data_IF_672932322459
#
_entry.id   IF_672932322459
#
_cell.length_a   1.000
_cell.length_b   1.000
_cell.length_c   1.000
_cell.angle_alpha   90.00
_cell.angle_beta   90.00
_cell.angle_gamma   90.00
#
_symmetry.space_group_name_H-M   'P 1'
#
loop_
_entity.id
_entity.type
_entity.pdbx_description
1 polymer ?
#
# COMPACT_ATOMS: atom_id res chain seq x y z
N UNK A 1 8.58 0.99 -8.11
CA UNK A 1 8.01 0.40 -6.15
C UNK A 1 8.50 1.27 -5.65
N UNK A 2 7.59 1.93 -4.74
CA UNK A 2 7.82 2.55 -3.44
C UNK A 2 9.10 2.15 -2.66
N UNK A 3 9.64 2.64 -1.86
CA UNK A 3 11.37 2.09 -1.58
C UNK A 3 10.32 1.31 -0.17
N UNK A 4 10.66 0.03 0.17
CA UNK A 4 9.82 -0.72 1.37
C UNK A 4 10.07 0.27 2.70
N UNK A 5 9.62 0.58 3.66
CA UNK A 5 9.10 1.47 4.60
C UNK A 5 10.15 0.84 5.39
N UNK A 6 10.37 -0.53 5.54
CA UNK A 6 11.11 -0.89 6.57
C UNK A 6 12.85 -1.23 6.10
N UNK A 7 12.92 -0.84 4.77
CA UNK A 7 14.61 -1.22 4.08
C UNK A 7 15.92 -0.66 4.80
N UNK A 8 15.47 0.35 5.27
CA UNK A 8 16.99 1.23 6.39
C UNK A 8 17.45 0.78 7.39
N UNK A 9 16.06 0.35 7.91
CA UNK A 9 16.32 -0.61 9.77
C UNK A 9 16.57 -1.84 9.23
N UNK A 10 16.20 -2.76 8.20
CA UNK A 10 16.91 -4.06 7.88
C UNK A 10 18.60 -3.71 7.67
N UNK A 11 18.63 -2.76 6.96
CA UNK A 11 20.05 -2.35 6.56
C UNK A 11 21.06 -2.00 7.53
N UNK A 12 20.96 -1.28 8.88
CA UNK A 12 21.67 -1.08 9.89
C UNK A 12 22.04 -2.21 10.58
N UNK A 13 21.31 -3.99 10.15
CA UNK A 13 22.26 -4.65 10.62
C UNK A 13 23.67 -4.75 9.78
N UNK A 14 23.59 -4.78 9.07
CA UNK A 14 24.72 -5.15 7.83
C UNK A 14 25.51 -4.67 8.30
N UNK A 15 25.59 -2.91 8.86
CA UNK A 15 26.67 -2.53 9.17
C UNK A 15 27.48 -2.66 10.78
N UNK A 16 26.31 -2.93 11.53
CA UNK A 16 26.10 -3.52 12.85
C UNK A 16 27.53 -5.28 12.64
N UNK A 17 26.80 -5.94 11.42
CA UNK A 17 27.84 -7.47 11.90
C UNK A 17 29.16 -6.75 11.22
N UNK A 18 29.24 -5.66 10.05
CA UNK A 18 30.54 -5.32 9.84
C UNK A 18 31.21 -4.55 10.97
N UNK A 19 30.76 -3.79 12.07
CA UNK A 19 31.16 -3.50 13.18
C UNK A 19 31.85 -4.13 14.02
N UNK A 20 31.00 -5.40 14.53
CA UNK A 20 31.19 -5.97 15.27
C UNK A 20 32.57 -7.64 14.72
N UNK A 21 32.46 -7.73 13.42
CA UNK A 21 33.46 -8.92 12.84
C UNK A 21 34.68 -8.28 12.66
N UNK A 22 34.82 -6.39 12.36
CA UNK A 22 35.92 -5.69 12.17
C UNK A 22 36.70 -5.89 13.83
N UNK A 23 35.40 -5.79 14.61
CA UNK A 23 36.28 -5.67 16.29
C UNK A 23 36.78 -7.13 16.88
N UNK A 24 36.24 -8.25 15.91
CA UNK A 24 36.61 -9.58 16.64
C UNK A 24 37.17 -10.50 15.47
N UNK A 25 37.79 -10.57 14.64
CA UNK A 25 37.55 -10.88 13.24
C UNK A 25 37.73 -12.32 13.60
N UNK A 26 37.05 -13.13 12.77
CA UNK A 26 37.34 -14.78 12.18
C UNK A 26 38.51 -15.09 12.21
N UNK A 27 38.93 -16.54 12.84
CA UNK A 27 39.93 -17.13 12.79
C UNK A 27 40.63 -17.11 13.43
N UNK A 28 40.86 -16.14 14.29
CA UNK A 28 41.43 -15.41 15.62
C UNK A 28 41.34 -16.18 16.78
N UNK A 29 41.88 -17.13 17.36
CA UNK A 29 41.68 -17.74 18.58
C UNK A 29 41.17 -17.01 20.08
N UNK A 30 42.01 -15.75 20.31
CA UNK A 30 41.54 -15.00 21.00
C UNK A 30 40.40 -14.09 20.69
N UNK A 31 39.87 -14.04 19.95
CA UNK A 31 38.51 -13.62 19.63
C UNK A 31 36.93 -14.33 19.66
N UNK A 32 38.00 -15.61 19.76
CA UNK A 32 36.56 -16.87 20.16
C UNK A 32 35.31 -16.54 20.92
N UNK A 33 36.19 -16.05 22.57
CA UNK A 33 34.91 -15.96 23.47
C UNK A 33 34.00 -14.85 23.00
N UNK A 34 34.58 -13.39 22.95
CA UNK A 34 34.06 -12.28 22.18
C UNK A 34 32.91 -12.34 20.89
N UNK A 35 33.27 -13.30 20.13
CA UNK A 35 32.19 -13.17 19.03
C UNK A 35 30.97 -14.36 19.45
N UNK A 36 31.04 -14.98 20.63
CA UNK A 36 30.09 -15.50 20.91
C UNK A 36 28.83 -14.44 21.89
N UNK A 37 29.57 -13.41 22.40
CA UNK A 37 29.08 -12.25 23.01
C UNK A 37 28.29 -11.39 21.91
N UNK A 38 29.12 -11.65 21.39
CA UNK A 38 28.58 -10.67 19.82
C UNK A 38 27.35 -11.25 19.35
N UNK A 39 27.48 -12.60 18.96
CA UNK A 39 26.32 -13.62 18.58
C UNK A 39 25.23 -13.34 19.39
N UNK A 40 25.53 -13.19 20.59
CA UNK A 40 23.93 -12.74 21.27
C UNK A 40 23.63 -11.29 21.24
N UNK A 41 24.48 -10.35 21.49
CA UNK A 41 23.89 -9.06 20.70
C UNK A 41 23.76 -8.34 19.88
N UNK A 42 23.75 -9.76 18.71
CA UNK A 42 23.49 -9.30 17.11
C UNK A 42 22.20 -9.61 17.18
N UNK A 43 21.99 -10.71 17.59
CA UNK A 43 20.58 -11.37 18.16
C UNK A 43 19.64 -10.69 18.45
N UNK A 44 19.83 -10.40 19.65
CA UNK A 44 18.86 -9.30 20.75
C UNK A 44 18.28 -8.03 19.58
N UNK A 45 19.99 -7.86 19.21
CA UNK A 45 19.69 -6.05 17.84
C UNK A 45 18.54 -7.11 17.39
N UNK A 46 18.45 -7.56 16.31
CA UNK A 46 18.07 -8.41 15.74
C UNK A 46 16.71 -8.18 15.93
N UNK A 47 16.33 -9.10 16.56
CA UNK A 47 14.94 -9.15 17.72
C UNK A 47 14.53 -7.68 17.51
N UNK A 48 14.87 -6.60 17.88
CA UNK A 48 14.49 -5.55 18.31
C UNK A 48 14.18 -4.93 16.92
N UNK A 49 14.78 -4.71 15.80
CA UNK A 49 14.69 -4.18 14.64
C UNK A 49 13.51 -5.02 13.86
N UNK A 50 13.59 -6.34 13.98
CA UNK A 50 12.33 -6.54 13.37
C UNK A 50 11.03 -6.82 14.06
N UNK A 51 11.36 -6.40 15.47
CA UNK A 51 9.80 -5.94 15.69
C UNK A 51 9.44 -4.60 15.96
N UNK A 52 9.80 -3.66 15.39
CA UNK A 52 9.89 -2.09 15.19
C UNK A 52 9.95 -2.25 13.62
N UNK A 53 10.25 -3.28 12.84
CA UNK A 53 9.75 -3.64 11.55
C UNK A 53 8.54 -3.92 11.21
N UNK A 54 8.12 -4.48 12.13
CA UNK A 54 6.61 -5.11 11.82
C UNK A 54 5.55 -4.22 12.51
N UNK A 55 5.90 -2.84 13.59
CA UNK A 55 5.27 -1.98 14.08
C UNK A 55 5.05 -0.84 12.58
N UNK A 56 6.23 -0.51 12.25
CA UNK A 56 6.22 0.37 10.83
C UNK A 56 5.35 0.29 9.99
N UNK A 57 5.40 -1.18 9.56
CA UNK A 57 4.57 -1.73 8.39
C UNK A 57 2.91 -2.00 9.04
N UNK A 58 2.91 -2.23 10.24
CA UNK A 58 1.19 -1.72 10.65
C UNK A 58 0.85 -0.21 10.72
N UNK A 59 1.59 0.40 11.52
CA UNK A 59 1.66 1.97 11.31
C UNK A 59 1.66 2.82 10.02
N UNK A 60 2.35 2.25 9.12
CA UNK A 60 2.33 2.80 7.50
C UNK A 60 1.15 2.39 7.01
N UNK A 61 0.64 0.67 6.88
CA UNK A 61 -0.69 0.31 6.93
C UNK A 61 -1.90 1.81 7.42
N UNK A 62 -1.99 1.60 8.74
CA UNK A 62 -3.22 2.43 8.92
C UNK A 62 -2.96 4.10 8.76
N UNK A 63 -1.68 4.43 8.65
CA UNK A 63 -1.50 5.94 7.43
C UNK A 63 -2.29 5.73 6.23
N UNK A 64 -2.45 5.02 5.71
CA UNK A 64 -2.92 4.80 4.52
C UNK A 64 -4.77 5.53 4.39
N UNK A 65 -5.16 5.48 5.57
CA UNK A 65 -6.33 5.83 5.87
C UNK A 65 -6.68 6.38 6.50
N UNK A 66 -5.73 6.75 7.83
CA UNK A 66 -5.98 8.03 8.76
C UNK A 66 -5.19 8.09 9.53
N UNK A 67 -4.36 9.60 9.92
CA UNK A 67 -3.84 9.97 10.79
C UNK A 67 -4.00 9.42 12.18
N UNK A 68 -4.87 9.91 12.97
CA UNK A 68 -5.64 9.11 13.83
C UNK A 68 -5.70 7.73 13.98
N UNK A 69 -6.12 6.72 13.09
CA UNK A 69 -6.03 5.87 12.83
C UNK A 69 -4.60 4.85 12.96
N UNK A 70 -3.41 5.62 12.55
CA UNK A 70 -1.94 5.74 12.96
C UNK A 70 -1.73 5.63 14.58
N UNK A 71 -2.12 6.78 14.62
CA UNK A 71 -1.83 7.04 15.97
C UNK A 71 -2.87 6.62 17.56
N UNK A 72 -3.73 5.56 16.96
CA UNK A 72 -4.22 4.40 17.42
C UNK A 72 -3.40 2.89 17.65
N UNK A 73 -3.19 2.90 16.29
CA UNK A 73 -2.23 1.63 16.05
C UNK A 73 -0.93 1.65 16.73
N UNK A 74 -0.38 3.12 16.58
CA UNK A 74 1.02 2.86 17.32
C UNK A 74 1.01 3.15 18.81
N UNK A 75 0.08 3.44 19.51
CA UNK A 75 -0.40 3.21 20.81
C UNK A 75 -0.58 1.71 21.34
N UNK A 76 -1.44 1.44 19.77
CA UNK A 76 -1.70 -0.26 20.79
C UNK A 76 -1.13 -0.78 20.42
N UNK A 77 -0.03 -0.69 20.11
CA UNK A 77 1.22 -2.03 19.64
C UNK A 77 2.83 -1.08 19.36
N UNK A 78 2.48 -0.20 20.82
CA UNK A 78 3.75 0.39 21.17
C UNK A 78 4.84 -0.88 22.04
N UNK A 79 4.04 -1.75 22.33
CA UNK A 79 4.85 -2.73 22.83
C UNK A 79 4.46 -4.30 22.20
N UNK A 80 5.05 -4.62 20.79
CA UNK A 80 5.17 -6.22 20.41
C UNK A 80 5.53 -7.36 21.31
N UNK A 81 6.31 -7.05 22.04
CA UNK A 81 6.88 -8.33 23.24
C UNK A 81 6.74 -9.82 22.32
N UNK A 82 7.73 -9.87 21.43
CA UNK A 82 8.29 -11.01 20.39
C UNK A 82 6.72 -11.53 19.92
N UNK A 83 5.86 -10.74 19.57
CA UNK A 83 4.43 -11.36 18.99
C UNK A 83 4.90 -10.95 17.18
N UNK A 84 5.96 -11.37 16.81
CA UNK A 84 6.77 -11.13 15.40
C UNK A 84 6.76 -12.50 14.90
N UNK A 85 6.54 -13.84 15.51
CA UNK A 85 6.51 -15.05 14.81
C UNK A 85 5.74 -14.73 13.47
N UNK A 86 5.97 -15.83 12.64
CA UNK A 86 4.98 -16.25 11.33
C UNK A 86 3.64 -16.03 11.77
N UNK A 87 3.19 -16.85 12.80
CA UNK A 87 1.83 -17.11 13.08
C UNK A 87 0.91 -15.84 13.51
N UNK A 88 2.03 -14.82 14.30
CA UNK A 88 1.75 -13.20 15.04
C UNK A 88 1.53 -12.65 13.51
N UNK A 89 2.15 -12.86 12.84
CA UNK A 89 2.32 -11.92 11.25
C UNK A 89 0.76 -12.62 10.56
N UNK A 90 0.48 -13.39 10.70
CA UNK A 90 -0.61 -13.90 9.47
C UNK A 90 -1.81 -13.48 10.50
N UNK A 91 -2.14 -13.40 12.01
CA UNK A 91 -3.29 -12.78 12.51
C UNK A 91 -3.55 -11.07 12.57
N UNK A 92 -2.39 -10.33 12.20
CA UNK A 92 -2.07 -9.11 11.96
C UNK A 92 -2.46 -8.74 10.28
N UNK A 93 -2.27 -9.94 9.33
CA UNK A 93 -2.94 -9.83 8.16
C UNK A 93 -4.30 -9.70 8.29
N UNK A 94 -4.54 -11.10 8.95
CA UNK A 94 -6.33 -11.23 9.33
C UNK A 94 -6.99 -9.73 10.04
N UNK A 95 -6.60 -9.45 11.56
CA UNK A 95 -6.81 -8.13 11.96
C UNK A 95 -7.10 -6.59 10.88
N UNK A 96 -6.36 -6.71 9.56
CA UNK A 96 -5.95 -5.64 9.10
C UNK A 96 -6.40 -5.43 7.76
N UNK A 97 -7.30 -6.53 7.10
CA UNK A 97 -7.98 -6.93 6.33
C UNK A 97 -6.58 -7.38 5.30
N UNK A 98 -5.40 -7.37 5.52
CA UNK A 98 -4.69 -8.16 4.48
C UNK A 98 -4.23 -9.46 4.11
N UNK A 99 -3.51 -10.17 3.16
CA UNK A 99 -3.95 -11.06 2.23
C UNK A 99 -2.69 -12.37 2.76
N UNK A 100 -3.18 -12.68 3.54
CA UNK A 100 -2.61 -14.15 4.24
C UNK A 100 -1.77 -15.44 2.87
N UNK A 101 -2.95 -15.20 2.22
CA UNK A 101 -2.65 -16.17 0.65
C UNK A 101 -1.64 -15.54 -0.46
N UNK A 102 -1.36 -14.06 -0.25
CA UNK A 102 -0.72 -12.95 -1.18
C UNK A 102 0.79 -13.31 0.09
N UNK A 103 0.77 -12.91 1.23
CA UNK A 103 1.73 -13.77 2.34
C UNK A 103 2.43 -15.19 1.60
N UNK A 104 1.88 -16.00 1.54
CA UNK A 104 2.01 -17.51 1.28
C UNK A 104 2.73 -17.55 -0.06
N UNK A 105 2.20 -16.44 -1.24
CA UNK A 105 2.82 -17.25 -2.52
C UNK A 105 4.20 -16.37 -2.43
N UNK A 106 4.30 -15.33 -1.57
CA UNK A 106 5.54 -14.14 -1.29
C UNK A 106 6.67 -15.04 -0.54
N UNK A 107 6.41 -16.09 0.36
CA UNK A 107 6.86 -16.69 1.15
C UNK A 107 7.69 -18.04 0.13
N UNK A 108 6.53 -18.28 -0.43
CA UNK A 108 7.77 -19.42 -1.51
C UNK A 108 7.83 -18.91 -2.69
N UNK A 109 7.79 -17.62 -3.39
CA UNK A 109 8.85 -17.30 -4.00
C UNK A 109 10.00 -16.91 -3.69
N UNK A 110 10.27 -16.21 -2.57
CA UNK A 110 11.39 -16.06 -1.74
C UNK A 110 12.48 -17.10 -1.19
N UNK A 111 11.69 -18.28 -1.42
CA UNK A 111 12.40 -19.41 -0.30
C UNK A 111 13.01 -19.93 -1.77
N UNK A 112 12.29 -20.12 -2.77
CA UNK A 112 12.80 -20.58 -3.81
C UNK A 112 14.25 -19.80 -4.66
N UNK A 113 13.73 -18.39 -4.53
CA UNK A 113 14.96 -17.35 -4.84
C UNK A 113 16.17 -17.48 -3.88
N UNK A 114 15.73 -17.78 -2.90
CA UNK A 114 16.86 -18.01 -1.81
C UNK A 114 17.31 -19.21 -1.56
N UNK A 115 16.79 -20.30 -2.29
CA UNK A 115 17.45 -21.57 -2.15
C UNK A 115 17.19 -22.23 -0.87
N UNK A 116 16.11 -21.46 0.25
CA UNK A 116 16.38 -21.31 1.37
C UNK A 116 14.83 -21.21 2.13
N UNK A 117 14.40 -22.54 3.22
CA UNK A 117 13.56 -22.07 4.24
C UNK A 117 13.75 -20.59 4.87
N UNK A 118 12.90 -19.45 4.43
CA UNK A 118 12.81 -17.93 4.95
C UNK A 118 12.31 -18.27 6.35
N UNK A 119 11.38 -18.69 6.43
CA UNK A 119 10.19 -18.75 8.05
C UNK A 119 11.47 -19.53 8.61
N UNK A 120 12.06 -20.72 8.24
CA UNK A 120 13.16 -21.01 9.44
C UNK A 120 14.08 -20.51 9.73
N UNK A 121 14.86 -19.39 8.84
CA UNK A 121 15.81 -19.05 9.23
C UNK A 121 15.42 -17.49 10.44
N UNK A 122 14.09 -17.16 9.98
CA UNK A 122 13.38 -16.02 10.46
C UNK A 122 13.02 -16.40 12.04
N UNK A 123 12.66 -17.96 12.12
CA UNK A 123 12.27 -17.92 13.68
C UNK A 123 13.01 -18.58 14.15
N UNK A 124 14.00 -18.85 13.90
CA UNK A 124 15.67 -19.23 14.68
C UNK A 124 16.27 -18.13 15.27
N UNK A 125 16.09 -16.97 14.67
CA UNK A 125 16.80 -15.90 15.11
C UNK A 125 15.74 -14.87 16.37
N UNK A 126 14.39 -15.49 16.07
CA UNK A 126 13.59 -15.30 17.11
C UNK A 126 13.67 -16.25 18.31
N UNK A 127 13.78 -17.34 18.47
CA UNK A 127 14.23 -18.21 19.19
C UNK A 127 15.74 -18.10 20.16
N UNK A 128 16.29 -17.77 19.27
CA UNK A 128 17.97 -17.07 19.69
C UNK A 128 17.89 -16.38 20.85
N UNK A 129 17.32 -15.01 20.29
CA UNK A 129 16.97 -14.08 21.17
C UNK A 129 16.26 -14.30 22.36
N UNK A 130 15.38 -15.65 22.43
CA UNK A 130 15.02 -15.91 23.73
C UNK A 130 16.04 -16.71 24.56
N UNK A 131 16.65 -17.64 24.39
CA UNK A 131 17.49 -18.26 24.65
C UNK A 131 18.99 -17.99 25.27
N UNK A 132 19.42 -16.60 24.91
CA UNK A 132 19.75 -15.56 24.74
C UNK A 132 19.93 -14.99 26.01
N UNK A 133 18.35 -13.88 26.02
CA UNK A 133 17.94 -13.19 26.87
C UNK A 133 17.33 -13.41 28.19
N UNK A 134 17.17 -15.25 28.02
CA UNK A 134 16.51 -15.52 29.59
C UNK A 134 17.30 -16.73 30.25
N UNK A 135 18.09 -17.31 28.65
CA UNK A 135 19.25 -18.29 29.72
C UNK A 135 20.54 -18.08 29.71
N UNK A 136 21.09 -16.78 29.22
CA UNK A 136 22.48 -15.91 28.56
C UNK A 136 23.26 -16.98 27.93
N UNK A 137 22.34 -17.93 27.37
CA UNK A 137 23.02 -19.34 26.05
C UNK A 137 23.07 -18.66 24.48
N UNK A 138 24.25 -18.44 24.17
CA UNK A 138 24.57 -18.40 22.81
C UNK A 138 24.17 -19.55 22.24
N UNK A 139 23.34 -20.24 21.37
CA UNK A 139 22.84 -20.99 20.53
C UNK A 139 23.72 -20.86 19.01
N UNK A 140 24.06 -19.79 18.84
CA UNK A 140 24.18 -19.54 17.31
C UNK A 140 25.48 -18.95 17.32
N UNK A 141 26.46 -19.17 15.95
CA UNK A 141 27.99 -17.79 15.98
C UNK A 141 26.98 -17.02 15.73
N UNK A 142 28.22 -15.93 15.21
CA UNK A 142 27.98 -14.30 14.48
C UNK A 142 27.18 -14.38 13.05
N UNK A 143 28.26 -15.31 12.52
CA UNK A 143 27.92 -15.77 10.77
C UNK A 143 26.67 -16.04 10.67
N UNK A 144 26.70 -17.26 11.67
CA UNK A 144 25.24 -17.86 11.49
C UNK A 144 23.88 -17.37 11.48
N UNK A 145 23.54 -16.20 12.86
CA UNK A 145 23.03 -15.23 13.35
C UNK A 145 22.78 -14.30 11.95
N UNK A 146 24.40 -13.83 11.41
CA UNK A 146 24.17 -12.66 9.62
C UNK A 146 23.30 -13.73 8.80
N UNK A 147 23.85 -14.59 8.63
CA UNK A 147 23.30 -15.63 7.72
C UNK A 147 21.92 -15.47 7.85
N UNK A 148 21.30 -16.39 9.16
CA UNK A 148 20.29 -16.14 9.34
C UNK A 148 19.11 -14.86 8.35
N UNK A 149 19.38 -13.79 9.16
CA UNK A 149 19.02 -12.19 9.28
C UNK A 149 19.11 -11.82 7.40
N UNK A 150 20.21 -12.48 6.49
CA UNK A 150 20.16 -11.78 5.44
C UNK A 150 19.13 -12.93 4.49
N UNK A 151 18.50 -13.92 4.88
CA UNK A 151 17.52 -14.90 4.73
C UNK A 151 16.48 -14.83 5.06
N UNK A 152 16.61 -14.27 6.40
CA UNK A 152 15.16 -14.07 7.40
C UNK A 152 14.54 -12.59 7.11
N UNK A 153 14.98 -12.17 6.30
CA UNK A 153 14.68 -10.75 6.73
C UNK A 153 13.43 -10.23 5.40
N UNK A 154 13.62 -11.05 4.72
CA UNK A 154 12.24 -11.95 3.22
C UNK A 154 11.02 -11.99 4.06
N UNK A 155 10.88 -12.76 5.17
CA UNK A 155 9.85 -12.73 5.69
C UNK A 155 9.06 -11.59 5.91
N UNK A 156 9.68 -10.35 6.96
CA UNK A 156 9.20 -9.04 7.01
C UNK A 156 8.66 -8.22 5.66
N UNK A 157 10.11 -8.19 4.44
CA UNK A 157 9.35 -7.77 3.09
C UNK A 157 8.09 -8.42 2.65
N UNK A 158 7.84 -9.44 2.54
CA UNK A 158 6.55 -10.29 2.14
C UNK A 158 5.53 -10.07 3.35
N UNK A 159 5.46 -9.80 4.12
CA UNK A 159 4.68 -9.59 5.39
C UNK A 159 4.04 -7.78 4.81
N UNK A 160 4.90 -6.96 4.87
CA UNK A 160 4.84 -5.56 4.27
C UNK A 160 4.19 -5.39 2.44
N UNK A 161 4.41 -6.48 1.85
CA UNK A 161 3.59 -6.55 0.14
C UNK A 161 2.01 -7.23 0.52
N UNK A 162 1.84 -8.12 1.92
CA UNK A 162 1.31 -8.98 1.73
C UNK A 162 -0.18 -8.07 2.29
N UNK A 163 0.45 -6.84 3.02
CA UNK A 163 -0.43 -5.77 3.84
C UNK A 163 -0.23 -4.35 3.15
N UNK A 164 0.82 -4.09 2.79
CA UNK A 164 0.33 -2.38 2.22
C UNK A 164 0.75 -2.44 0.61
N UNK A 165 1.38 -3.55 0.50
CA UNK A 165 1.17 -3.90 -1.35
C UNK A 165 0.09 -4.08 -1.85
N UNK A 166 -1.15 -5.07 -1.57
CA UNK A 166 -1.76 -5.67 -1.45
C UNK A 166 -2.90 -4.60 -1.35
N UNK A 167 -3.22 -3.53 -0.29
CA UNK A 167 -3.67 -2.55 -0.67
C UNK A 167 -3.75 -1.56 -1.81
N UNK A 168 -2.35 -1.13 -2.15
CA UNK A 168 -1.69 -0.32 -2.78
C UNK A 168 -1.89 -1.11 -4.34
N UNK A 169 -2.31 -2.19 -4.52
CA UNK A 169 -2.24 -2.78 -5.83
C UNK A 169 -3.95 -2.90 -6.04
N UNK A 170 -4.59 -2.99 -5.12
CA UNK A 170 -6.42 -3.07 -4.94
C UNK A 170 -6.31 -1.28 -5.66
N UNK A 171 -5.99 -0.08 -4.66
CA UNK A 171 -6.34 1.02 -4.79
C UNK A 171 -6.15 1.38 -6.72
N UNK A 172 -4.81 0.93 -7.11
CA UNK A 172 -4.38 1.04 -8.48
C UNK A 172 -5.06 0.41 -9.36
N UNK A 173 -5.94 -0.72 -8.93
CA UNK A 173 -6.84 -1.24 -10.07
C UNK A 173 -8.07 -0.37 -9.80
N UNK A 174 -8.56 -0.24 -8.61
CA UNK A 174 -9.96 0.57 -8.37
C UNK A 174 -9.67 2.18 -9.18
N UNK A 175 -8.28 2.25 -8.86
CA UNK A 175 -8.31 3.80 -10.10
C UNK A 175 -8.28 4.02 -11.36
N UNK A 176 -7.99 2.80 -11.67
CA UNK A 176 -7.31 2.56 -13.52
C UNK A 176 -8.88 2.45 -14.02
N UNK A 177 -9.60 1.73 -13.02
CA UNK A 177 -11.12 0.81 -13.70
C UNK A 177 -12.26 2.53 -13.71
N UNK A 178 -11.97 3.09 -12.83
CA UNK A 178 -12.38 4.39 -12.57
C UNK A 178 -12.40 5.41 -13.23
N UNK A 179 -11.30 5.56 -13.80
CA UNK A 179 -10.46 6.26 -14.67
C UNK A 179 -11.13 5.67 -16.15
N UNK A 180 -10.91 4.89 -16.90
CA UNK A 180 -11.88 3.81 -18.02
C UNK A 180 -13.14 4.60 -17.96
N UNK A 181 -13.73 4.18 -16.76
CA UNK A 181 -15.03 4.66 -16.97
C UNK A 181 -15.68 6.17 -16.80
N UNK A 182 -14.63 6.72 -15.68
CA UNK A 182 -14.61 8.43 -16.38
C UNK A 182 -14.59 8.87 -17.80
N UNK A 183 -13.26 8.36 -18.34
CA UNK A 183 -13.34 8.65 -20.17
C UNK A 183 -14.19 7.99 -20.69
N UNK A 184 -14.89 7.26 -20.45
CA UNK A 184 -16.18 6.66 -21.53
C UNK A 184 -17.50 7.37 -21.47
N UNK A 185 -17.80 7.85 -19.91
CA UNK A 185 -18.54 9.18 -19.73
C UNK A 185 -18.47 10.31 -20.27
N UNK A 186 -17.42 11.00 -19.95
CA UNK A 186 -16.87 11.97 -20.98
C UNK A 186 -16.83 12.21 -22.65
N UNK A 187 -16.54 11.29 -22.99
CA UNK A 187 -16.41 10.98 -24.44
C UNK A 187 -17.67 11.06 -24.88
N UNK A 188 -18.81 10.28 -24.20
CA UNK A 188 -20.26 9.76 -24.57
C UNK A 188 -21.16 11.83 -24.57
N UNK A 189 -20.54 12.51 -23.29
CA UNK A 189 -21.48 13.41 -22.65
C UNK A 189 -20.77 14.75 -23.96
N UNK A 190 -19.17 14.76 -24.48
CA UNK A 190 -19.03 15.50 -25.96
C UNK A 190 -19.51 15.07 -26.70
N UNK A 191 -20.33 13.74 -27.43
CA UNK A 191 -20.83 13.29 -28.53
C UNK A 191 -22.18 13.90 -28.58
N UNK A 192 -23.01 14.06 -27.60
CA UNK A 192 -24.01 14.32 -27.11
C UNK A 192 -24.20 16.18 -27.05
N UNK A 193 -22.82 16.78 -26.48
CA UNK A 193 -23.00 18.33 -26.57
C UNK A 193 -22.78 18.70 -28.09
N UNK A 194 -22.11 18.11 -28.90
CA UNK A 194 -22.14 18.06 -30.62
C UNK A 194 -23.16 17.70 -31.32
N UNK A 195 -23.59 16.91 -31.01
CA UNK A 195 -25.01 16.64 -31.56
C UNK A 195 -26.12 17.86 -31.05
N UNK A 196 -26.17 18.38 -30.02
CA UNK A 196 -27.11 19.23 -29.62
C UNK A 196 -26.54 20.88 -30.50
N UNK A 197 -25.26 20.89 -30.43
CA UNK A 197 -24.66 21.83 -31.02
C UNK A 197 -25.10 21.99 -32.78
N UNK A 198 -25.15 20.89 -33.02
CA UNK A 198 -25.11 20.40 -34.78
C UNK A 198 -27.05 21.04 -34.84
N UNK A 199 -27.36 20.19 -34.17
CA UNK A 199 -29.27 20.75 -34.01
C UNK A 199 -29.29 22.07 -33.96
N UNK A 200 -28.57 22.91 -33.14
CA UNK A 200 -29.05 24.06 -33.05
C UNK A 200 -28.46 24.96 -34.13
N UNK A 201 -27.36 24.90 -34.99
CA UNK A 201 -27.00 25.51 -35.75
C UNK A 201 -27.99 25.48 -37.00
N UNK A 202 -28.40 24.31 -37.02
CA UNK A 202 -29.57 24.11 -37.71
C UNK A 202 -30.95 25.23 -37.66
N UNK A 203 -30.44 25.40 -37.00
CA UNK A 203 -32.21 26.82 -36.62
C UNK A 203 -33.07 26.52 -36.81
N UNK A 204 -33.78 25.24 -36.58
CA UNK A 204 -35.31 24.46 -36.49
C UNK A 204 -35.16 24.22 -35.46
N UNK A 205 -35.26 24.94 -34.18
CA UNK A 205 -35.97 24.43 -32.85
C UNK A 205 -37.49 23.58 -33.17
N UNK A 206 -37.22 22.19 -33.30
CA UNK A 206 -37.96 21.51 -33.39
C UNK A 206 -38.44 20.90 -31.66
N UNK A 207 -39.77 20.77 -31.44
CA UNK A 207 -40.23 20.01 -30.01
C UNK A 207 -39.16 19.06 -30.25
N UNK A 208 -38.84 18.28 -31.50
CA UNK A 208 -38.04 16.99 -31.57
C UNK A 208 -36.11 17.21 -30.78
N UNK A 209 -35.83 18.35 -31.39
CA UNK A 209 -34.55 18.81 -31.06
C UNK A 209 -34.30 18.94 -29.63
N UNK A 210 -35.30 19.93 -29.05
CA UNK A 210 -35.73 20.13 -27.65
C UNK A 210 -35.45 18.71 -27.27
N UNK A 211 -36.00 17.65 -27.09
CA UNK A 211 -36.20 16.60 -26.29
C UNK A 211 -35.16 15.90 -26.11
N UNK A 212 -34.48 15.80 -27.72
CA UNK A 212 -32.98 15.12 -27.65
C UNK A 212 -31.73 15.90 -26.98
N UNK A 213 -31.84 17.38 -27.32
CA UNK A 213 -31.34 18.12 -26.12
C UNK A 213 -31.31 17.48 -24.34
N UNK A 214 -32.17 17.82 -24.17
CA UNK A 214 -33.06 16.81 -22.79
C UNK A 214 -32.55 15.97 -22.58
N UNK A 215 -33.22 14.87 -23.44
CA UNK A 215 -32.11 13.41 -22.88
C UNK A 215 -30.38 13.36 -22.78
N UNK A 216 -30.02 14.13 -23.58
CA UNK A 216 -28.70 14.16 -23.75
C UNK A 216 -28.33 14.78 -22.14
N UNK A 217 -28.88 16.23 -21.57
CA UNK A 217 -28.89 16.44 -20.58
C UNK A 217 -28.68 15.87 -19.62
N UNK A 218 -30.02 15.15 -19.03
CA UNK A 218 -29.99 14.06 -18.34
C UNK A 218 -29.20 12.48 -18.51
N UNK A 219 -28.55 12.48 -19.43
CA UNK A 219 -27.40 11.55 -19.31
C UNK A 219 -26.05 12.26 -18.79
N UNK A 220 -25.82 13.40 -18.83
CA UNK A 220 -24.74 13.97 -18.32
C UNK A 220 -24.18 14.56 -17.30
N UNK A 221 -25.73 14.62 -16.66
CA UNK A 221 -26.02 14.53 -15.17
C UNK A 221 -26.01 13.47 -14.54
N UNK A 222 -26.63 11.83 -15.11
CA UNK A 222 -26.14 10.80 -14.13
C UNK A 222 -24.70 10.75 -14.34
N UNK A 223 -24.29 10.84 -15.42
CA UNK A 223 -22.67 10.75 -15.58
C UNK A 223 -22.22 11.66 -14.41
N UNK A 224 -21.97 12.80 -14.17
CA UNK A 224 -21.33 13.80 -13.12
C UNK A 224 -21.78 12.84 -11.40
N UNK A 225 -22.94 12.78 -11.21
CA UNK A 225 -23.50 11.85 -10.16
C UNK A 225 -22.41 10.55 -9.77
N UNK A 226 -22.05 9.80 -10.85
CA UNK A 226 -21.62 8.93 -10.89
C UNK A 226 -19.79 9.31 -10.61
N UNK A 227 -19.40 9.96 -11.15
CA UNK A 227 -17.81 10.93 -10.64
C UNK A 227 -18.06 11.50 -9.40
N UNK A 228 -18.72 12.16 -8.61
CA UNK A 228 -18.72 12.11 -7.20
C UNK A 228 -18.98 10.77 -6.66
N UNK A 229 -19.62 10.04 -7.13
CA UNK A 229 -19.82 8.69 -6.42
C UNK A 229 -18.12 8.15 -6.01
N UNK A 230 -17.72 8.45 -7.17
CA UNK A 230 -16.35 7.66 -7.54
C UNK A 230 -15.01 8.52 -7.00
N UNK A 231 -15.21 9.94 -6.66
CA UNK A 231 -14.37 10.85 -5.96
C UNK A 231 -14.85 10.39 -4.59
N UNK A 232 -15.81 10.24 -3.91
CA UNK A 232 -15.74 9.92 -2.87
C UNK A 232 -15.02 8.27 -2.56
N UNK A 233 -15.07 7.31 -3.48
CA UNK A 233 -14.40 6.51 -3.05
C UNK A 233 -12.74 6.60 -3.54
N UNK A 234 -12.37 7.50 -4.09
CA UNK A 234 -10.53 7.73 -3.97
C UNK A 234 -10.42 8.41 -2.81
N UNK A 235 -11.53 9.27 -2.53
CA UNK A 235 -10.85 10.12 -1.17
C UNK A 235 -10.64 9.11 -0.33
N UNK A 236 -11.03 7.97 0.28
CA UNK A 236 -10.67 7.17 1.21
C UNK A 236 -9.58 6.75 1.38
N UNK A 237 -9.35 6.24 -0.41
CA UNK A 237 -7.81 5.82 -0.99
C UNK A 237 -7.15 6.20 -0.62
N UNK A 238 -6.59 7.76 -0.48
CA UNK A 238 -5.38 8.43 -0.73
C UNK A 238 -4.63 8.58 -1.64
N UNK A 239 -5.16 8.54 -3.02
CA UNK A 239 -4.53 8.62 -4.27
C UNK A 239 -4.11 9.91 -4.82
N UNK A 240 -3.65 10.95 -4.70
CA UNK A 240 -3.23 12.33 -5.16
C UNK A 240 -3.38 12.35 -6.47
N UNK A 241 -2.69 11.31 -7.43
CA UNK A 241 -2.75 11.57 -8.87
C UNK A 241 -4.31 11.22 -9.68
N UNK A 242 -4.56 10.53 -8.84
CA UNK A 242 -6.58 10.07 -9.21
C UNK A 242 -7.55 11.02 -9.17
N UNK A 243 -7.41 11.87 -7.68
CA UNK A 243 -8.16 12.41 -7.26
C UNK A 243 -7.57 13.62 -8.77
N UNK A 244 -6.84 14.36 -8.81
CA UNK A 244 -6.45 15.44 -9.61
C UNK A 244 -7.47 15.07 -10.92
N UNK A 245 -7.29 13.72 -11.35
CA UNK A 245 -7.91 13.44 -12.87
C UNK A 245 -9.24 13.29 -12.43
N UNK A 246 -9.67 12.71 -11.66
CA UNK A 246 -11.59 13.12 -11.54
C UNK A 246 -12.13 14.32 -10.98
N UNK A 247 -11.03 15.25 -10.27
CA UNK A 247 -11.19 16.68 -10.13
C UNK A 247 -11.18 17.64 -12.23
N UNK A 248 -10.19 17.19 -12.66
CA UNK A 248 -10.59 17.46 -13.93
C UNK A 248 -11.77 16.77 -14.85
N UNK A 249 -12.15 15.57 -14.44
CA UNK A 249 -12.82 15.56 -15.30
C UNK A 249 -14.48 15.98 -15.06
N UNK A 250 -14.45 16.51 -13.47
CA UNK A 250 -15.93 16.97 -12.91
C UNK A 250 -15.74 18.13 -14.03
N UNK A 251 -14.36 19.38 -13.71
CA UNK A 251 -14.57 20.45 -14.26
C UNK A 251 -15.11 20.69 -15.86
N UNK A 252 -14.46 19.61 -16.81
CA UNK A 252 -15.22 19.87 -17.99
C UNK A 252 -16.62 19.56 -18.07
N UNK A 253 -17.38 18.05 -17.28
CA UNK A 253 -18.80 17.88 -17.35
C UNK A 253 -19.21 19.40 -16.67
N UNK A 254 -19.10 19.74 -15.92
CA UNK A 254 -20.11 20.86 -15.31
C UNK A 254 -19.75 22.09 -16.33
N UNK A 255 -19.07 22.02 -16.92
CA UNK A 255 -18.59 23.23 -18.10
C UNK A 255 -19.80 22.86 -18.91
N UNK A 256 -20.34 21.64 -19.59
CA UNK A 256 -20.73 21.01 -20.19
C UNK A 256 -22.41 21.06 -19.97
N UNK A 257 -22.55 20.65 -18.56
CA UNK A 257 -23.88 20.93 -17.89
C UNK A 257 -24.60 22.20 -18.09
N UNK A 258 -23.77 23.45 -17.54
CA UNK A 258 -23.79 24.80 -17.77
C UNK A 258 -24.15 25.30 -19.39
N UNK A 259 -23.72 24.52 -20.18
CA UNK A 259 -23.40 25.16 -21.40
C UNK A 259 -25.11 25.11 -21.93
N UNK A 260 -25.47 23.33 -21.70
CA UNK A 260 -26.66 22.65 -22.21
C UNK A 260 -27.89 23.54 -21.36
N UNK A 261 -27.52 23.84 -20.00
CA UNK A 261 -28.77 24.51 -19.29
C UNK A 261 -29.11 25.63 -19.94
N UNK A 262 -28.41 26.52 -20.11
CA UNK A 262 -28.35 27.41 -20.83
C UNK A 262 -29.54 27.50 -22.20
N UNK A 263 -29.18 26.53 -22.87
CA UNK A 263 -29.80 26.17 -24.40
C UNK A 263 -31.01 25.88 -23.76
N UNK A 264 -31.67 25.36 -22.75
CA UNK A 264 -32.72 25.05 -22.04
C UNK A 264 -33.43 26.02 -21.54
N UNK A 265 -32.75 27.02 -20.98
CA UNK A 265 -33.46 28.17 -20.55
C UNK A 265 -33.85 29.00 -21.81
N UNK A 266 -33.11 29.21 -23.18
CA UNK A 266 -33.78 29.78 -24.13
C UNK A 266 -35.28 29.74 -24.92
N UNK A 267 -35.59 27.92 -24.13
CA UNK A 267 -37.15 27.96 -24.60
C UNK A 267 -38.03 28.04 -23.88
N UNK A 268 -37.81 28.64 -22.38
CA UNK A 268 -38.50 29.30 -21.43
C UNK A 268 -38.96 30.74 -22.08
N UNK A 269 -37.79 31.22 -22.41
CA UNK A 269 -38.22 32.58 -23.17
C UNK A 269 -38.65 33.19 -24.43
N UNK A 270 -38.81 31.93 -25.43
CA UNK A 270 -39.25 32.02 -26.51
C UNK A 270 -40.82 31.41 -26.88
N UNK A 271 -41.74 30.78 -25.54
CA UNK A 271 -43.32 30.76 -25.44
C UNK A 271 -43.35 31.88 -24.26
#
# INVERSE_FOLDING_TARGET
MKASCIKDDLSKIDKLYADLDRLAPLGKKETREIRSEFAGLLVVSLAAIYENCVKKVLIGYADLFHEKFSRQIENKYSYLNSKIKRTSLVEYLVHFDGSSNHFDKKIKYYDIKMRSDIVKNYEQLITSRHSYAHANKVITSLEAAYKNHRIGKYVLYAFEEALIGNVLEENKKLVISTYDQSNKIHATSETNFQASKSLLAVGKLTEKTIQDCEHHLKSSSYSMEKLNEILLQLKDATCTESIKLVRSAQEELENIILSAQSISALKKNKI
#
